data_IF_939059638248
#
_entry.id   IF_939059638248
#
_cell.length_a   1.000
_cell.length_b   1.000
_cell.length_c   1.000
_cell.angle_alpha   90.00
_cell.angle_beta   90.00
_cell.angle_gamma   90.00
#
_symmetry.space_group_name_H-M   'P 1'
#
loop_
_entity.id
_entity.type
_entity.pdbx_description
1 polymer ?
#
# COMPACT_ATOMS: atom_id res chain seq x y z
N UNK A 1 13.86 -4.54 -28.74
CA UNK A 1 13.38 -3.30 -28.60
C UNK A 1 11.78 -3.42 -28.42
N UNK A 2 11.62 -3.73 -26.92
CA UNK A 2 10.32 -3.27 -26.65
C UNK A 2 10.53 -2.08 -25.10
N UNK A 3 10.02 -0.73 -26.07
CA UNK A 3 9.85 -0.04 -25.13
C UNK A 3 8.23 0.15 -25.07
N UNK A 4 7.34 -0.23 -24.53
CA UNK A 4 5.81 0.11 -23.96
C UNK A 4 6.26 1.23 -23.44
N UNK A 5 5.77 2.80 -23.91
CA UNK A 5 5.49 4.07 -23.37
C UNK A 5 4.12 3.82 -23.06
N UNK A 6 3.84 4.30 -21.24
CA UNK A 6 2.80 4.72 -20.72
C UNK A 6 1.85 5.68 -21.20
N UNK A 7 0.35 5.59 -21.72
CA UNK A 7 -0.05 6.54 -22.11
C UNK A 7 -0.60 7.77 -21.08
N UNK A 8 -0.90 8.82 -21.62
CA UNK A 8 -1.14 10.12 -20.14
C UNK A 8 -2.89 9.18 -19.42
N UNK A 9 -3.13 8.40 -20.55
CA UNK A 9 -4.48 7.92 -19.67
C UNK A 9 -4.11 7.02 -18.61
N UNK A 10 -3.24 5.95 -19.18
CA UNK A 10 -2.89 5.02 -17.95
C UNK A 10 -2.15 5.68 -16.49
N UNK A 11 -1.21 6.61 -16.94
CA UNK A 11 -0.73 7.56 -15.40
C UNK A 11 -2.00 7.76 -14.99
N UNK A 12 -3.06 8.93 -14.92
CA UNK A 12 -4.17 9.09 -14.26
C UNK A 12 -4.72 8.15 -13.91
N UNK A 13 -4.82 6.84 -14.56
CA UNK A 13 -5.72 5.66 -13.81
C UNK A 13 -4.73 5.34 -12.45
N UNK A 14 -3.32 5.46 -12.94
CA UNK A 14 -2.64 4.74 -11.80
C UNK A 14 -2.69 5.44 -10.76
N UNK A 15 -2.43 6.74 -11.20
CA UNK A 15 -2.47 8.21 -9.95
C UNK A 15 -3.95 7.85 -8.63
N UNK A 16 -5.13 7.84 -9.56
CA UNK A 16 -6.63 7.34 -9.05
C UNK A 16 -6.12 5.92 -7.98
N UNK A 17 -5.86 5.12 -8.61
CA UNK A 17 -5.95 4.12 -7.54
C UNK A 17 -4.81 3.93 -6.32
N UNK A 18 -3.56 4.82 -6.77
CA UNK A 18 -2.76 5.70 -5.40
C UNK A 18 -3.38 6.35 -4.65
N UNK A 19 -4.32 7.32 -4.92
CA UNK A 19 -4.72 7.75 -4.29
C UNK A 19 -6.01 7.05 -3.26
N UNK A 20 -6.84 6.30 -4.42
CA UNK A 20 -7.35 5.44 -3.67
C UNK A 20 -7.37 4.66 -2.18
N UNK A 21 -6.35 3.86 -2.62
CA UNK A 21 -5.44 2.82 -2.40
C UNK A 21 -5.27 3.69 -0.55
N UNK A 22 -4.51 4.79 -0.43
CA UNK A 22 -3.75 5.71 0.26
C UNK A 22 -5.14 6.01 1.25
N UNK A 23 -6.35 7.06 0.73
CA UNK A 23 -7.42 6.99 1.23
C UNK A 23 -7.73 5.89 2.13
N UNK A 24 -8.07 4.35 1.41
CA UNK A 24 -8.71 3.41 2.25
C UNK A 24 -7.60 3.02 3.76
N UNK A 25 -6.56 3.19 3.34
CA UNK A 25 -5.51 3.03 4.18
C UNK A 25 -5.47 3.78 5.23
N UNK A 26 -5.85 5.11 5.56
CA UNK A 26 -5.87 6.48 6.40
C UNK A 26 -7.50 6.23 6.98
N UNK A 27 -8.40 5.49 6.29
CA UNK A 27 -9.30 5.03 6.84
C UNK A 27 -9.61 4.01 7.77
N UNK A 28 -8.94 3.09 7.12
CA UNK A 28 -8.89 1.53 8.10
C UNK A 28 -7.77 2.20 9.27
N UNK A 29 -6.92 2.56 9.30
CA UNK A 29 -5.51 3.52 10.47
C UNK A 29 -6.25 4.65 10.77
N UNK A 30 -7.42 5.50 10.87
CA UNK A 30 -7.36 6.42 11.22
C UNK A 30 -7.35 7.03 13.00
N UNK A 31 -7.14 6.17 13.43
CA UNK A 31 -6.59 6.22 15.30
C UNK A 31 -4.78 5.94 15.32
N UNK A 32 -4.38 5.62 14.19
CA UNK A 32 -2.97 5.39 14.34
C UNK A 32 -2.46 6.13 13.47
N UNK A 33 -2.70 7.37 13.14
CA UNK A 33 -2.09 8.43 12.71
C UNK A 33 -0.93 7.90 11.55
N UNK A 34 -1.29 7.43 10.30
CA UNK A 34 -0.35 6.14 9.09
C UNK A 34 0.49 7.58 8.40
N UNK A 35 1.52 6.96 8.28
CA UNK A 35 2.13 7.82 7.09
C UNK A 35 2.34 7.06 5.85
N UNK A 36 2.55 7.40 5.28
CA UNK A 36 1.98 6.16 3.39
C UNK A 36 3.63 6.89 2.66
N UNK A 37 4.15 5.73 2.08
CA UNK A 37 5.22 6.10 1.81
C UNK A 37 5.13 4.99 0.29
N UNK A 38 5.77 5.77 -0.73
CA UNK A 38 5.91 4.49 -2.40
C UNK A 38 7.38 4.92 -2.37
N UNK A 39 7.56 3.65 -3.01
CA UNK A 39 9.02 3.42 -3.44
C UNK A 39 9.04 2.76 -4.80
N UNK A 40 10.72 2.30 -4.86
CA UNK A 40 10.62 1.21 -6.11
C UNK A 40 10.22 1.24 -7.81
N UNK A 41 9.84 0.97 -8.25
CA UNK A 41 10.08 1.64 -9.69
C UNK A 41 9.34 2.61 -10.39
N UNK A 42 7.89 2.51 -8.84
CA UNK A 42 7.25 3.79 -10.02
C UNK A 42 8.21 5.14 -9.23
N UNK A 43 8.62 5.56 -8.31
CA UNK A 43 9.36 6.48 -7.79
C UNK A 43 10.42 6.76 -8.53
N UNK A 44 11.41 5.76 -9.48
CA UNK A 44 12.11 5.50 -10.06
C UNK A 44 12.08 6.25 -11.51
N UNK A 45 10.71 6.21 -12.04
CA UNK A 45 10.52 6.51 -13.21
C UNK A 45 10.69 5.33 -13.91
N UNK A 46 11.20 3.72 -13.83
CA UNK A 46 10.94 2.38 -14.33
C UNK A 46 9.67 1.70 -14.21
N UNK A 47 8.26 2.42 -14.18
CA UNK A 47 7.85 1.95 -13.73
C UNK A 47 7.34 1.08 -15.34
N UNK A 48 6.96 -0.41 -15.05
CA UNK A 48 6.28 -0.91 -16.54
C UNK A 48 5.52 -1.52 -16.22
N UNK A 49 4.27 -1.21 -16.84
CA UNK A 49 2.87 -2.00 -17.50
C UNK A 49 2.83 -3.44 -17.35
N UNK A 50 2.77 -4.26 -16.47
CA UNK A 50 2.53 -5.42 -16.73
C UNK A 50 3.67 -6.72 -15.90
N UNK A 51 4.49 -5.78 -15.64
CA UNK A 51 5.89 -6.14 -15.15
C UNK A 51 5.71 -5.60 -13.45
N UNK A 52 5.51 -3.98 -13.68
CA UNK A 52 6.04 -3.42 -11.91
C UNK A 52 4.84 -3.75 -11.30
N UNK A 53 5.05 -3.82 -9.78
CA UNK A 53 4.48 -3.84 -9.35
C UNK A 53 4.53 -1.82 -8.40
N UNK A 54 3.44 -1.73 -7.80
CA UNK A 54 3.28 -0.64 -6.60
C UNK A 54 3.67 -1.06 -5.51
N UNK A 55 4.91 -0.71 -5.26
CA UNK A 55 5.42 -0.68 -4.20
C UNK A 55 5.17 0.32 -2.73
N UNK A 56 4.68 -0.31 -1.71
CA UNK A 56 4.12 0.87 -0.62
C UNK A 56 4.94 0.38 0.86
N UNK A 57 5.22 1.44 1.46
CA UNK A 57 5.20 1.16 2.66
C UNK A 57 4.02 2.26 3.51
N UNK A 58 3.91 1.50 4.72
CA UNK A 58 2.80 2.29 5.68
C UNK A 58 3.43 2.05 6.81
N UNK A 59 3.75 3.03 7.67
CA UNK A 59 4.17 4.11 9.20
C UNK A 59 2.98 4.26 9.98
N UNK A 60 2.81 3.33 10.82
CA UNK A 60 2.35 4.13 12.20
C UNK A 60 2.86 4.26 13.55
N UNK A 61 2.65 5.50 14.04
CA UNK A 61 3.25 5.78 15.18
C UNK A 61 2.28 5.32 16.43
N UNK A 62 1.38 4.10 16.49
CA UNK A 62 0.33 3.60 17.47
C UNK A 62 0.20 2.06 16.76
N UNK A 63 0.29 0.91 17.62
CA UNK A 63 0.14 -0.36 17.42
C UNK A 63 -1.53 -0.17 16.84
N UNK A 64 -1.37 -1.28 15.88
CA UNK A 64 -2.53 -1.64 15.28
C UNK A 64 -3.44 -2.61 15.90
N UNK A 65 -4.90 -2.63 15.42
CA UNK A 65 -5.71 -3.40 16.64
C UNK A 65 -6.25 -4.76 15.58
N UNK A 66 -6.03 -5.90 15.94
CA UNK A 66 -6.44 -7.52 15.44
C UNK A 66 -7.19 -6.93 13.83
N UNK A 67 -8.52 -6.07 14.06
CA UNK A 67 -9.75 -6.07 13.54
C UNK A 67 -8.83 -5.28 11.96
N UNK A 68 -8.19 -3.95 12.59
CA UNK A 68 -7.72 -2.94 11.34
C UNK A 68 -6.63 -4.18 10.45
N UNK A 69 -5.78 -4.69 11.10
CA UNK A 69 -5.11 -6.13 10.42
C UNK A 69 -5.52 -6.88 9.54
N UNK A 70 -6.70 -7.18 9.71
CA UNK A 70 -7.67 -8.53 9.22
C UNK A 70 -7.98 -6.84 7.56
N UNK A 71 -8.31 -5.97 8.02
CA UNK A 71 -9.18 -5.11 7.21
C UNK A 71 -8.01 -5.25 6.05
N UNK A 72 -6.69 -4.80 6.39
CA UNK A 72 -5.28 -4.50 5.51
C UNK A 72 -5.41 -5.79 4.70
N UNK A 73 -5.13 -6.46 5.81
CA UNK A 73 -4.66 -8.01 4.51
C UNK A 73 -5.70 -8.23 3.74
N UNK A 74 -7.02 -8.08 3.57
CA UNK A 74 -8.42 -8.16 2.65
C UNK A 74 -8.26 -6.61 1.39
N UNK A 75 -7.58 -5.73 1.81
CA UNK A 75 -8.22 -4.63 1.34
C UNK A 75 -7.84 -4.73 -0.36
N UNK A 76 -6.93 -5.02 -0.47
CA UNK A 76 -6.78 -5.15 -2.24
C UNK A 76 -8.32 -5.58 -3.02
N UNK A 77 -8.36 -7.04 -1.97
CA UNK A 77 -9.61 -8.07 -2.49
C UNK A 77 -10.72 -7.33 -2.58
N UNK A 78 -11.32 -6.29 -1.39
CA UNK A 78 -12.37 -5.73 -1.24
C UNK A 78 -12.53 -4.78 -2.12
N UNK A 79 -11.59 -3.89 -2.20
CA UNK A 79 -11.27 -2.65 -3.04
C UNK A 79 -11.38 -3.30 -4.65
N UNK A 80 -10.96 -4.21 -5.36
CA UNK A 80 -11.24 -5.05 -6.83
C UNK A 80 -12.97 -5.26 -6.62
N UNK A 81 -13.29 -5.94 -5.55
CA UNK A 81 -14.51 -6.14 -5.58
C UNK A 81 -15.83 -5.25 -5.72
N UNK A 82 -15.47 -4.06 -5.21
CA UNK A 82 -15.79 -2.69 -5.37
C UNK A 82 -16.13 -1.88 -6.82
N UNK A 83 -14.55 -1.90 -7.45
CA UNK A 83 -14.73 -1.54 -8.65
C UNK A 83 -13.48 -2.49 -9.45
N UNK A 84 -14.13 -3.66 -10.08
CA UNK A 84 -13.75 -4.37 -11.07
C UNK A 84 -13.18 -4.28 -12.16
N UNK A 85 -13.27 -2.63 -12.50
CA UNK A 85 -12.46 -2.06 -13.63
C UNK A 85 -11.21 -1.57 -13.55
N UNK A 86 -10.80 -1.47 -12.16
CA UNK A 86 -9.15 -0.62 -11.69
C UNK A 86 -8.71 -2.03 -11.44
N UNK A 87 -7.62 -2.17 -12.39
CA UNK A 87 -6.48 -3.76 -12.49
C UNK A 87 -5.35 -3.45 -11.15
N UNK A 88 -4.82 -1.63 -11.80
CA UNK A 88 -4.22 -1.46 -10.37
C UNK A 88 -4.13 -1.73 -8.98
N UNK A 89 -5.34 -2.16 -8.68
CA UNK A 89 -5.38 -2.12 -6.90
C UNK A 89 -4.77 -4.03 -7.07
N UNK A 90 -4.45 -4.56 -7.88
CA UNK A 90 -3.82 -6.16 -7.43
C UNK A 90 -2.07 -5.73 -7.84
N UNK A 91 -1.57 -4.26 -8.26
CA UNK A 91 -0.28 -4.39 -8.30
C UNK A 91 0.16 -4.15 -7.06
N UNK A 92 -0.17 -3.57 -6.12
CA UNK A 92 -0.13 -3.23 -4.83
C UNK A 92 0.78 -4.24 -4.36
N UNK A 93 1.78 -3.98 -3.84
CA UNK A 93 2.96 -4.74 -2.95
C UNK A 93 3.49 -4.08 -1.63
N UNK A 94 3.61 -4.56 -0.72
CA UNK A 94 4.05 -3.96 0.32
C UNK A 94 3.63 -4.37 2.07
N UNK A 95 3.98 -3.25 2.25
CA UNK A 95 3.89 -3.99 4.28
C UNK A 95 3.27 -2.41 4.80
N UNK A 96 3.43 -3.15 6.51
CA UNK A 96 2.91 -1.73 7.71
C UNK A 96 3.79 -2.38 8.78
N UNK A 97 4.29 -1.22 9.26
CA UNK A 97 5.47 -1.12 10.53
C UNK A 97 4.78 -0.05 11.14
N UNK A 98 4.92 -0.42 12.66
CA UNK A 98 4.59 0.52 13.72
C UNK A 98 6.28 0.93 14.09
N UNK A 99 6.25 2.47 14.24
CA UNK A 99 7.49 2.93 14.56
C UNK A 99 8.31 2.65 15.85
N UNK A 100 7.24 2.10 16.77
CA UNK A 100 7.51 1.40 18.54
C UNK A 100 8.42 0.14 18.22
N UNK A 101 8.37 -0.20 17.08
CA UNK A 101 8.98 -1.81 16.94
C UNK A 101 10.57 -1.07 16.26
N UNK A 102 11.38 -0.42 16.27
CA UNK A 102 12.56 -0.17 16.13
C UNK A 102 13.69 0.57 17.41
N UNK A 103 12.43 0.57 18.62
CA UNK A 103 13.75 1.19 19.83
C UNK A 103 13.04 0.35 21.25
N UNK A 104 13.00 -0.70 21.17
CA UNK A 104 12.88 -1.71 22.52
C UNK A 104 13.76 -2.91 22.93
N UNK A 105 14.40 -2.94 23.33
CA UNK A 105 15.44 -4.19 23.89
C UNK A 105 14.71 -5.48 24.67
N UNK A 106 13.05 -5.63 24.81
CA UNK A 106 12.67 -6.22 25.23
C UNK A 106 10.66 -6.53 24.77
N UNK A 107 10.91 -7.54 24.29
CA UNK A 107 9.75 -7.70 23.26
C UNK A 107 8.11 -7.93 24.22
N UNK A 108 7.63 -6.60 23.72
CA UNK A 108 6.10 -6.74 24.13
C UNK A 108 5.61 -6.56 22.91
N UNK A 109 4.99 -7.61 22.38
CA UNK A 109 4.51 -8.61 21.18
C UNK A 109 5.31 -8.01 20.20
N UNK A 110 4.98 -9.16 19.13
CA UNK A 110 5.72 -8.92 17.64
C UNK A 110 5.47 -7.64 16.56
N UNK A 111 6.69 -7.23 16.33
CA UNK A 111 6.22 -6.01 15.19
C UNK A 111 4.74 -6.39 14.26
N UNK A 112 3.62 -5.87 14.26
CA UNK A 112 2.30 -6.68 13.39
C UNK A 112 3.04 -6.12 11.94
N UNK A 113 3.51 -6.96 11.35
CA UNK A 113 3.63 -6.30 10.00
C UNK A 113 2.75 -7.09 9.13
N UNK A 114 1.97 -6.07 8.52
CA UNK A 114 0.76 -6.81 7.76
C UNK A 114 1.72 -6.45 6.43
N UNK A 115 1.10 -7.29 5.65
CA UNK A 115 1.55 -7.29 4.09
C UNK A 115 0.24 -6.77 3.44
N UNK A 116 0.16 -5.70 2.98
CA UNK A 116 -0.86 -4.74 1.74
C UNK A 116 -1.10 -5.43 0.95
#
# INVERSE_FOLDING_TARGET
MWEQKETGSERCQRQKAINKMTHEIHSILSDCEPSVYLYGSLVLDDFRPGWSDIDILVLTDRQISEEQAQKLVNLRQTMSEKEPGNSYYRLFEGGMLTLDAGYCPMPVHPAHFVLL
#
